data_IF_368575801940
#
_entry.id   IF_368575801940
#
_cell.length_a   1.000
_cell.length_b   1.000
_cell.length_c   1.000
_cell.angle_alpha   90.00
_cell.angle_beta   90.00
_cell.angle_gamma   90.00
#
_symmetry.space_group_name_H-M   'P 1'
#
loop_
_entity.id
_entity.type
_entity.pdbx_description
1 polymer ?
#
# COMPACT_ATOMS: atom_id res chain seq x y z
N UNK A 1 -8.79 8.85 13.98
CA UNK A 1 -9.50 7.56 13.19
C UNK A 1 -8.47 6.64 12.69
N UNK A 2 -8.57 5.23 12.29
CA UNK A 2 -7.63 4.44 11.24
C UNK A 2 -8.20 5.12 9.89
N UNK A 3 -7.02 5.45 9.13
CA UNK A 3 -6.97 6.18 7.65
C UNK A 3 -6.74 5.15 6.90
N UNK A 4 -7.86 4.84 6.04
CA UNK A 4 -7.79 3.84 4.72
C UNK A 4 -6.51 4.34 4.27
N UNK A 5 -5.89 2.84 3.84
CA UNK A 5 -4.34 3.04 3.03
C UNK A 5 -4.59 3.47 2.24
N UNK A 6 -5.76 2.87 1.38
CA UNK A 6 -5.93 3.61 -0.26
C UNK A 6 -7.46 4.00 -0.53
N UNK A 7 -7.39 5.41 -1.33
CA UNK A 7 -8.30 6.08 -2.18
C UNK A 7 -8.42 5.41 -3.41
N UNK A 8 -9.56 4.63 -3.77
CA UNK A 8 -10.27 4.50 -5.00
C UNK A 8 -11.41 5.35 -5.26
N UNK A 9 -11.10 6.75 -6.36
CA UNK A 9 -11.92 7.02 -6.70
C UNK A 9 -12.50 6.94 -8.44
N UNK A 10 -13.72 5.92 -8.29
CA UNK A 10 -14.46 5.65 -9.85
C UNK A 10 -14.60 7.09 -11.04
N UNK A 11 -14.30 7.07 -11.88
CA UNK A 11 -14.56 7.98 -12.87
C UNK A 11 -16.02 7.58 -13.55
N UNK A 12 -16.98 8.36 -13.14
CA UNK A 12 -18.29 7.84 -13.95
C UNK A 12 -19.09 9.32 -15.54
N UNK A 13 -18.12 9.54 -15.79
CA UNK A 13 -18.30 10.93 -16.65
C UNK A 13 -17.73 9.80 -18.42
N UNK A 14 -18.23 9.41 -19.02
CA UNK A 14 -17.81 9.46 -20.27
C UNK A 14 -16.45 10.25 -21.02
N UNK A 15 -15.38 9.68 -21.51
CA UNK A 15 -14.56 10.53 -21.55
C UNK A 15 -13.44 11.31 -20.78
N UNK A 16 -13.95 11.00 -19.45
CA UNK A 16 -12.90 12.08 -18.75
C UNK A 16 -11.51 11.69 -18.30
N UNK A 17 -10.97 12.94 -18.78
CA UNK A 17 -9.46 12.53 -18.62
C UNK A 17 -8.70 13.21 -17.37
N UNK A 18 -9.61 13.65 -16.37
CA UNK A 18 -9.16 14.28 -15.36
C UNK A 18 -10.64 13.74 -14.48
N UNK A 19 -9.91 13.30 -12.67
CA UNK A 19 -11.25 14.00 -11.84
C UNK A 19 -10.59 14.65 -10.69
N UNK A 20 -12.15 15.00 -10.37
CA UNK A 20 -11.47 16.23 -8.86
C UNK A 20 -12.29 15.53 -7.84
N UNK A 21 -11.25 14.97 -6.93
CA UNK A 21 -11.04 14.26 -5.86
C UNK A 21 -10.64 15.62 -4.54
N UNK A 22 -11.31 15.19 -3.44
CA UNK A 22 -11.10 15.86 -1.92
C UNK A 22 -10.12 14.71 -1.56
N UNK A 23 -8.92 15.24 -1.08
CA UNK A 23 -7.43 14.40 -0.91
C UNK A 23 -7.90 14.48 0.46
N UNK A 24 -8.27 13.57 1.81
CA UNK A 24 -8.08 13.52 3.20
C UNK A 24 -7.17 14.42 3.70
N UNK A 25 -6.64 15.17 4.74
CA UNK A 25 -5.60 15.28 5.56
C UNK A 25 -4.54 13.88 5.84
N UNK A 26 -3.24 14.14 5.63
CA UNK A 26 -2.47 13.29 6.18
C UNK A 26 -0.84 13.76 5.97
N UNK A 27 -0.40 13.13 7.25
CA UNK A 27 1.17 13.85 7.04
C UNK A 27 1.64 13.01 6.30
N UNK A 28 2.70 13.79 5.14
CA UNK A 28 3.43 13.13 4.48
C UNK A 28 2.40 13.18 2.81
N UNK A 29 0.71 13.54 3.23
CA UNK A 29 0.10 13.57 2.18
C UNK A 29 -0.25 12.43 1.71
N UNK A 30 -0.99 12.08 0.18
CA UNK A 30 -1.38 11.24 -0.15
C UNK A 30 -0.73 10.81 -2.04
N UNK A 31 -0.57 9.72 -2.33
CA UNK A 31 0.72 9.51 -3.58
C UNK A 31 -0.34 8.72 -4.42
N UNK A 32 -0.30 9.15 -6.10
CA UNK A 32 -0.61 7.86 -6.60
C UNK A 32 -0.35 6.74 -6.53
N UNK A 33 -1.41 5.35 -6.87
CA UNK A 33 -0.88 4.05 -5.85
C UNK A 33 -0.26 3.43 -7.68
N UNK A 34 -0.40 3.95 -8.33
CA UNK A 34 -0.12 3.38 -9.87
C UNK A 34 1.74 4.33 -10.07
N UNK A 35 1.93 5.30 -9.96
CA UNK A 35 2.98 6.27 -10.54
C UNK A 35 3.94 6.74 -9.20
N UNK A 36 3.36 6.47 -7.98
CA UNK A 36 3.80 7.35 -7.06
C UNK A 36 4.26 8.67 -6.62
N UNK A 37 3.42 9.68 -7.63
CA UNK A 37 3.75 10.58 -7.59
C UNK A 37 2.80 11.49 -6.58
N UNK A 38 3.36 12.79 -5.65
CA UNK A 38 3.08 13.05 -4.37
C UNK A 38 1.62 14.40 -4.39
N UNK A 39 0.87 14.09 -3.82
CA UNK A 39 -0.27 15.70 -3.65
C UNK A 39 -0.53 15.11 -1.75
N UNK A 40 -0.44 16.79 -2.05
CA UNK A 40 -0.83 17.19 -0.66
C UNK A 40 -2.47 17.30 -0.37
N UNK A 41 -2.16 16.17 1.23
CA UNK A 41 -3.82 16.01 1.68
C UNK A 41 -4.41 17.46 2.16
N UNK A 42 -5.91 17.59 3.05
CA UNK A 42 -6.98 18.40 2.96
C UNK A 42 -6.87 19.36 1.93
N UNK A 43 -7.11 19.11 0.82
CA UNK A 43 -7.75 19.89 -0.34
C UNK A 43 -8.59 19.23 -1.48
N UNK A 44 -8.68 19.50 -2.76
CA UNK A 44 -9.43 19.19 -3.90
C UNK A 44 -8.65 19.17 -4.92
N UNK A 45 -8.29 18.36 -5.58
CA UNK A 45 -6.91 18.31 -6.58
C UNK A 45 -7.85 17.37 -7.93
N UNK A 46 -7.12 17.61 -9.38
CA UNK A 46 -7.45 17.33 -10.58
C UNK A 46 -6.33 16.06 -10.23
N UNK A 47 -6.68 14.82 -10.19
CA UNK A 47 -6.09 14.09 -10.58
C UNK A 47 -6.24 13.21 -12.26
N UNK A 48 -5.24 12.63 -12.71
CA UNK A 48 -5.24 12.01 -13.99
C UNK A 48 -5.99 10.72 -13.99
N UNK A 49 -7.17 10.73 -15.15
CA UNK A 49 -7.93 9.65 -15.07
C UNK A 49 -8.14 9.09 -16.69
N UNK A 50 -7.25 8.81 -17.66
CA UNK A 50 -6.73 7.88 -18.46
C UNK A 50 -7.72 6.89 -18.54
N UNK A 51 -8.55 6.34 -19.89
CA UNK A 51 -8.38 5.12 -19.72
C UNK A 51 -7.48 3.90 -19.70
N UNK A 52 -7.89 3.28 -18.82
CA UNK A 52 -7.06 1.77 -17.98
C UNK A 52 -6.57 2.35 -17.07
N UNK A 53 -6.28 3.44 -16.72
CA UNK A 53 -5.82 4.10 -14.90
C UNK A 53 -6.24 4.75 -14.71
N UNK A 54 -7.37 4.56 -13.73
CA UNK A 54 -8.23 5.00 -12.76
C UNK A 54 -7.57 5.22 -11.77
N UNK A 55 -8.33 6.39 -10.96
CA UNK A 55 -7.19 7.10 -10.05
C UNK A 55 -7.57 6.24 -8.95
N UNK A 56 -6.30 5.39 -8.18
CA UNK A 56 -6.02 4.69 -7.23
C UNK A 56 -4.87 5.63 -6.09
N UNK A 57 -5.38 6.05 -5.43
CA UNK A 57 -4.58 6.55 -3.94
C UNK A 57 -4.05 5.91 -3.26
N UNK A 58 -2.69 6.13 -2.52
CA UNK A 58 -2.47 5.23 -0.86
C UNK A 58 -1.91 6.57 -0.33
N UNK A 59 -2.50 6.48 1.02
CA UNK A 59 -1.62 7.67 2.13
C UNK A 59 -0.08 7.35 1.91
N UNK A 60 0.50 8.30 2.68
CA UNK A 60 1.40 8.27 2.99
C UNK A 60 2.09 6.94 4.18
N UNK A 61 3.25 6.35 3.93
CA UNK A 61 3.16 5.76 4.58
C UNK A 61 2.26 4.28 4.72
N UNK A 62 1.30 4.38 3.96
CA UNK A 62 0.96 2.73 3.83
C UNK A 62 1.80 1.86 3.27
N UNK A 63 1.49 0.50 3.66
CA UNK A 63 2.18 -0.72 3.31
C UNK A 63 1.14 -1.28 2.56
N UNK A 64 1.16 -2.07 1.65
CA UNK A 64 0.76 -2.52 0.46
C UNK A 64 1.06 -4.13 -0.09
N UNK A 65 0.88 -5.05 0.64
CA UNK A 65 1.37 -6.63 -0.10
C UNK A 65 0.61 -6.52 -0.68
N UNK A 66 1.63 -6.94 -2.08
CA UNK A 66 1.27 -7.30 -3.45
C UNK A 66 1.99 -8.96 -3.83
N UNK A 67 1.02 -9.53 -4.54
CA UNK A 67 1.36 -10.91 -4.65
C UNK A 67 2.23 -10.95 -6.06
N UNK A 68 3.25 -11.44 -6.48
CA UNK A 68 3.94 -11.53 -7.89
C UNK A 68 4.19 -12.94 -7.94
N UNK A 69 3.42 -13.98 -8.50
CA UNK A 69 3.56 -15.14 -8.47
C UNK A 69 4.46 -15.75 -7.45
N UNK A 70 3.89 -15.57 -6.19
CA UNK A 70 3.82 -16.67 -5.14
C UNK A 70 4.70 -15.53 -4.27
N UNK A 71 5.72 -14.57 -4.65
CA UNK A 71 6.08 -14.41 -3.76
C UNK A 71 5.85 -12.40 -3.23
N UNK A 72 5.56 -12.30 -2.14
CA UNK A 72 5.24 -11.03 -1.56
C UNK A 72 6.13 -9.65 -1.94
N UNK A 73 5.92 -9.17 -2.06
CA UNK A 73 6.38 -7.36 -2.61
C UNK A 73 5.22 -6.49 -1.48
N UNK A 74 6.48 -5.93 -0.66
CA UNK A 74 5.58 -5.11 0.28
C UNK A 74 5.78 -3.57 -0.15
N UNK A 75 4.96 -2.83 -0.96
CA UNK A 75 4.70 -1.49 -1.49
C UNK A 75 5.00 -0.71 -0.36
N UNK A 76 5.51 0.42 -0.16
CA UNK A 76 5.59 1.36 0.70
C UNK A 76 5.59 2.87 0.01
N UNK A 77 4.46 3.47 0.41
CA UNK A 77 3.99 4.56 -0.48
C UNK A 77 4.38 5.84 0.59
N UNK A 78 5.51 6.72 -0.45
CA UNK A 78 5.80 7.89 -0.25
C UNK A 78 6.78 8.17 1.21
N UNK A 79 7.07 9.25 1.70
CA UNK A 79 7.94 9.31 2.54
C UNK A 79 7.05 9.03 4.35
N UNK A 80 7.71 8.53 5.31
CA UNK A 80 7.06 7.54 6.41
C UNK A 80 6.97 9.12 7.49
N UNK A 81 6.00 9.71 7.33
CA UNK A 81 6.12 10.97 8.31
C UNK A 81 5.57 10.56 9.75
N UNK A 82 4.81 9.79 9.84
CA UNK A 82 4.16 8.68 10.46
C UNK A 82 4.10 7.15 10.48
N UNK A 83 4.10 6.42 11.62
CA UNK A 83 3.95 4.69 11.80
C UNK A 83 3.03 4.65 10.90
N UNK A 84 3.27 3.74 10.00
CA UNK A 84 2.37 2.59 9.43
C UNK A 84 2.62 1.22 9.86
N UNK A 85 1.04 0.82 9.55
CA UNK A 85 1.54 -0.55 9.52
C UNK A 85 0.07 -1.18 8.35
N UNK A 86 0.88 -2.36 7.78
CA UNK A 86 0.05 -3.49 7.12
C UNK A 86 -0.06 -4.91 7.77
N UNK A 87 -0.75 -5.84 7.30
CA UNK A 87 -0.82 -7.03 7.76
C UNK A 87 -1.44 -7.81 6.68
N UNK A 88 -0.51 -8.79 6.44
CA UNK A 88 -1.14 -9.97 5.16
C UNK A 88 -1.54 -11.21 5.99
N UNK A 89 -2.85 -11.37 5.38
CA UNK A 89 -2.83 -12.57 6.21
C UNK A 89 -3.58 -14.04 5.11
N UNK A 90 -2.60 -15.21 5.22
CA UNK A 90 -3.25 -16.44 4.09
C UNK A 90 -3.19 -17.34 4.76
N UNK A 91 -3.79 -18.09 4.00
CA UNK A 91 -4.88 -19.12 4.38
C UNK A 91 -4.94 -20.16 2.85
N UNK A 92 -5.25 -21.60 2.95
CA UNK A 92 -5.23 -22.52 2.80
C UNK A 92 -6.54 -21.67 1.16
N UNK A 93 -7.33 -20.83 1.72
CA UNK A 93 -8.42 -20.14 0.51
C UNK A 93 -9.54 -21.15 -0.03
N UNK A 94 -9.32 -22.60 0.68
CA UNK A 94 -10.34 -23.68 0.17
C UNK A 94 -11.00 -24.21 1.31
N UNK A 95 -10.46 -24.40 2.15
CA UNK A 95 -10.77 -24.87 3.81
C UNK A 95 -11.39 -23.91 4.99
N UNK A 96 -12.42 -23.98 5.43
CA UNK A 96 -12.47 -23.29 6.72
C UNK A 96 -11.29 -23.36 7.85
N UNK A 97 -10.22 -24.12 7.08
CA UNK A 97 -9.24 -23.94 8.72
C UNK A 97 -8.70 -22.76 8.71
N UNK A 98 -8.63 -21.65 8.18
CA UNK A 98 -8.91 -19.88 8.19
C UNK A 98 -9.42 -20.10 9.95
N UNK A 99 -10.24 -20.18 10.13
CA UNK A 99 -11.17 -19.85 11.58
C UNK A 99 -9.54 -20.60 12.64
N UNK A 100 -9.10 -21.43 12.60
CA UNK A 100 -8.08 -22.28 13.29
C UNK A 100 -6.29 -22.02 12.77
N UNK A 101 -6.19 -21.93 11.56
CA UNK A 101 -4.77 -21.93 11.46
C UNK A 101 -4.85 -21.02 10.16
N UNK A 102 -4.06 -20.08 10.70
CA UNK A 102 -3.85 -18.83 9.38
C UNK A 102 -2.67 -18.40 9.28
N UNK A 103 -1.86 -17.81 8.62
CA UNK A 103 -0.84 -17.18 8.86
C UNK A 103 -0.62 -16.21 8.79
N UNK A 104 0.26 -14.98 10.00
CA UNK A 104 0.02 -13.71 9.36
C UNK A 104 1.66 -12.85 9.34
N UNK A 105 1.48 -12.14 8.20
CA UNK A 105 2.65 -11.35 8.52
C UNK A 105 2.63 -9.90 8.71
N UNK A 106 3.38 -9.46 9.56
CA UNK A 106 3.10 -7.53 9.62
C UNK A 106 4.04 -6.31 9.43
N UNK A 107 3.93 -5.81 8.71
CA UNK A 107 5.04 -4.80 8.50
C UNK A 107 4.61 -3.55 9.56
N UNK A 108 5.68 -3.26 9.91
CA UNK A 108 5.59 -1.52 10.38
C UNK A 108 6.56 -1.10 9.08
N UNK A 109 6.20 0.33 9.52
CA UNK A 109 6.86 1.54 8.86
C UNK A 109 7.21 2.24 10.36
N UNK A 110 8.50 2.76 10.47
CA UNK A 110 8.60 4.19 11.20
C UNK A 110 9.92 5.15 10.68
N UNK A 111 9.24 6.37 10.70
CA UNK A 111 10.07 7.37 10.40
C UNK A 111 11.69 7.10 10.75
N UNK A 112 12.82 7.20 10.44
CA UNK A 112 14.29 7.12 10.67
C UNK A 112 14.60 8.33 10.22
N UNK A 113 16.27 8.06 10.47
CA UNK A 113 17.02 8.97 9.55
C UNK A 113 16.83 9.12 8.33
N UNK A 114 17.01 8.22 7.60
CA UNK A 114 16.93 7.69 6.53
C UNK A 114 16.03 7.75 5.51
N UNK A 115 14.71 8.20 5.96
CA UNK A 115 13.25 8.45 5.54
C UNK A 115 12.05 7.61 5.71
N UNK A 116 12.80 6.18 6.29
CA UNK A 116 11.87 4.62 6.49
C UNK A 116 12.16 3.47 7.04
N UNK A 117 12.17 3.20 8.52
CA UNK A 117 12.69 1.69 8.71
C UNK A 117 11.37 0.72 8.53
N UNK A 118 11.39 -0.62 7.62
CA UNK A 118 10.46 -1.48 7.57
C UNK A 118 11.02 -2.41 8.62
N UNK A 119 10.11 -2.83 9.23
CA UNK A 119 9.80 -3.87 10.37
C UNK A 119 9.39 -5.38 9.86
N UNK A 120 9.45 -6.40 9.70
CA UNK A 120 8.67 -6.98 9.50
C UNK A 120 8.48 -7.77 10.86
N UNK A 121 7.34 -7.86 11.51
CA UNK A 121 6.89 -8.90 12.48
C UNK A 121 6.62 -10.27 12.27
N UNK A 122 7.25 -11.07 12.66
CA UNK A 122 7.31 -12.95 12.42
C UNK A 122 5.64 -13.39 12.47
N UNK A 123 6.13 -14.44 11.96
CA UNK A 123 4.89 -15.42 11.47
C UNK A 123 4.32 -15.74 12.49
N UNK A 124 3.11 -15.66 13.12
CA UNK A 124 2.20 -15.79 14.36
C UNK A 124 1.62 -17.49 13.60
N UNK A 125 1.85 -18.67 13.92
CA UNK A 125 1.50 -19.72 13.45
C UNK A 125 -0.20 -19.83 14.02
N UNK A 126 -1.52 -19.82 13.77
CA UNK A 126 -2.93 -19.66 14.50
C UNK A 126 -3.11 -21.28 14.82
N UNK A 127 -2.57 -22.27 13.95
CA UNK A 127 -2.62 -23.88 14.09
C UNK A 127 -1.77 -24.27 13.38
N UNK A 128 -0.90 -25.47 13.87
CA UNK A 128 -0.34 -27.10 12.85
C UNK A 128 -1.21 -27.68 11.73
N UNK A 129 -1.10 -27.04 10.54
CA UNK A 129 -1.58 -28.20 9.34
C UNK A 129 -0.38 -27.93 8.36
N UNK A 130 0.67 -28.46 8.74
CA UNK A 130 2.04 -29.83 7.82
C UNK A 130 1.72 -28.59 6.42
N UNK A 131 1.20 -27.27 6.15
CA UNK A 131 2.34 -26.34 4.57
C UNK A 131 3.22 -26.06 4.85
N UNK A 132 4.40 -26.37 3.78
CA UNK A 132 5.20 -25.64 3.94
C UNK A 132 5.98 -24.24 4.44
N UNK A 133 6.72 -23.70 5.10
CA UNK A 133 7.11 -22.22 5.24
C UNK A 133 7.80 -22.36 4.26
N UNK A 134 6.99 -22.04 3.23
CA UNK A 134 7.56 -21.09 2.21
C UNK A 134 7.37 -19.93 2.88
N UNK A 135 8.44 -19.40 3.71
CA UNK A 135 8.32 -17.56 3.90
C UNK A 135 7.97 -16.65 3.01
N UNK A 136 7.53 -15.84 2.89
CA UNK A 136 7.18 -15.17 1.91
C UNK A 136 8.46 -14.11 1.81
N UNK A 137 9.19 -14.63 0.26
CA UNK A 137 10.85 -13.39 0.33
C UNK A 137 10.11 -12.05 0.06
N UNK A 138 10.31 -11.38 0.78
CA UNK A 138 9.45 -10.05 1.25
C UNK A 138 11.13 -8.91 -0.11
N UNK A 139 10.32 -8.48 -1.24
CA UNK A 139 10.95 -7.50 -1.52
C UNK A 139 10.47 -6.03 -1.13
N UNK A 140 11.38 -4.92 -0.85
CA UNK A 140 10.51 -3.80 -0.72
C UNK A 140 11.00 -2.44 -1.72
N UNK A 141 9.67 -2.07 -1.85
CA UNK A 141 9.77 -1.27 -3.28
C UNK A 141 9.73 0.12 -2.82
N UNK A 142 9.93 1.15 -3.05
CA UNK A 142 10.12 2.43 -2.57
C UNK A 142 9.81 3.57 -3.87
N UNK A 143 9.25 4.14 -3.79
CA UNK A 143 8.64 5.33 -4.68
C UNK A 143 9.57 6.31 -4.38
N UNK A 144 10.54 6.49 -4.96
CA UNK A 144 11.38 7.63 -4.80
C UNK A 144 11.08 8.19 -6.29
N UNK A 145 10.61 8.31 -6.95
CA UNK A 145 10.83 8.70 -8.50
C UNK A 145 9.96 10.41 -8.58
N UNK A 146 11.56 11.05 -7.56
CA UNK A 146 11.14 12.68 -8.13
C UNK A 146 11.07 12.99 -9.81
N UNK A 147 10.01 13.69 -10.19
CA UNK A 147 10.14 13.77 -11.75
C UNK A 147 11.54 14.83 -11.51
N UNK A 148 12.90 14.53 -12.73
CA UNK A 148 13.32 15.38 -12.87
C UNK A 148 13.09 16.41 -13.80
N UNK A 149 12.31 17.60 -13.45
CA UNK A 149 12.08 18.93 -14.54
C UNK A 149 13.38 18.97 -15.00
N UNK A 150 13.43 18.45 -16.80
CA UNK A 150 14.75 19.02 -17.37
C UNK A 150 13.90 20.49 -17.75
N UNK A 151 14.85 21.45 -18.54
CA UNK A 151 14.87 22.44 -18.36
C UNK A 151 14.95 22.75 -19.94
#
# INVERSE_FOLDING_TARGET
MPSLDRLVAPVLEERAATHNLYLPEHAGGVHDGNEGSPHPGGQAVAIGASLGHPPLLARAGAIVPVDEDGEIDLRVFGPVASEGAGLLYRDDSETSAWRASGHTARGRTRPDAAGAALQSGGTENLGDLGLPPSAPTSRVQRSDRGVAADR
#
